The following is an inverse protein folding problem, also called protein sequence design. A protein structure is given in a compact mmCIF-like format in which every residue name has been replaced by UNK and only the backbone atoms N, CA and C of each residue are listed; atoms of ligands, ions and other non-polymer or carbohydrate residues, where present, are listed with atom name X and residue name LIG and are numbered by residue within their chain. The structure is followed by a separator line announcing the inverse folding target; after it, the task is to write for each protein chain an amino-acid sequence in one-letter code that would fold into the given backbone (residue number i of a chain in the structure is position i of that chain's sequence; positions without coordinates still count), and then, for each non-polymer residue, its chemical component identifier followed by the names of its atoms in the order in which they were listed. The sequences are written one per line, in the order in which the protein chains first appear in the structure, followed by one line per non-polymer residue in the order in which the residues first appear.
data_IF_881446307203
#
_entry.id   IF_881446307203
#
_cell.length_a   1.000
_cell.length_b   1.000
_cell.length_c   1.000
_cell.angle_alpha   90.00
_cell.angle_beta   90.00
_cell.angle_gamma   90.00
#
_symmetry.space_group_name_H-M   'P 1'
#
loop_
_entity.id
_entity.type
_entity.pdbx_description
1 polymer ?
#
# COMPACT_ATOMS: atom_id res chain seq x y z
N UNK A 1 -18.80 -6.99 -12.43
CA UNK A 1 -18.70 -6.22 -11.15
C UNK A 1 -17.16 -5.28 -11.72
N UNK A 2 -17.46 -4.40 -11.12
CA UNK A 2 -16.48 -3.53 -10.92
C UNK A 2 -15.79 -3.96 -9.65
N UNK A 3 -14.38 -3.69 -10.16
CA UNK A 3 -13.20 -3.95 -9.42
C UNK A 3 -12.68 -3.02 -8.12
N UNK A 4 -12.25 -3.27 -7.16
CA UNK A 4 -11.40 -1.84 -6.69
C UNK A 4 -10.01 -1.84 -6.82
N UNK A 5 -9.49 -0.55 -7.20
CA UNK A 5 -8.04 -0.44 -7.46
C UNK A 5 -7.54 -0.42 -6.18
N UNK A 6 -6.43 -1.25 -6.13
CA UNK A 6 -5.45 -1.01 -4.78
C UNK A 6 -4.29 -0.40 -5.52
N UNK A 7 -3.65 0.37 -4.47
CA UNK A 7 -1.84 0.73 -4.43
C UNK A 7 -1.40 -0.04 -3.27
N UNK A 8 0.26 0.00 -3.17
CA UNK A 8 0.93 -0.35 -2.67
C UNK A 8 2.10 0.12 -2.38
N UNK A 9 2.35 1.17 -0.84
CA UNK A 9 3.31 2.01 -0.69
C UNK A 9 4.64 1.80 -0.21
N UNK A 10 5.33 0.85 -0.42
CA UNK A 10 6.41 0.13 -0.19
C UNK A 10 6.81 -0.87 -0.31
N UNK A 11 8.00 -1.82 -1.06
CA UNK A 11 8.29 -3.36 -1.26
C UNK A 11 9.34 -4.05 -0.76
N UNK A 12 9.23 -3.43 0.53
CA UNK A 12 9.63 -4.34 1.11
C UNK A 12 9.26 -5.76 1.77
N UNK A 13 9.86 -6.22 2.45
CA UNK A 13 9.69 -7.97 2.63
C UNK A 13 7.87 -7.90 2.79
N UNK A 14 7.71 -7.26 3.64
CA UNK A 14 5.96 -8.08 3.79
C UNK A 14 4.79 -6.74 2.57
N UNK A 15 5.75 -5.95 1.95
CA UNK A 15 4.76 -5.39 0.69
C UNK A 15 4.90 -6.14 -0.05
N UNK A 16 6.38 -6.81 -0.82
CA UNK A 16 6.78 -7.74 -2.06
C UNK A 16 7.73 -8.57 -1.76
N UNK A 17 8.94 -8.31 -1.26
CA UNK A 17 10.05 -9.05 -0.88
C UNK A 17 9.36 -10.98 -0.35
N UNK A 18 8.77 -10.86 0.10
CA UNK A 18 8.84 -12.05 0.89
C UNK A 18 8.39 -13.00 -0.20
N UNK A 19 7.58 -12.75 -1.27
CA UNK A 19 6.91 -13.44 -2.49
C UNK A 19 7.91 -14.11 -3.65
N UNK A 20 8.98 -13.25 -3.04
CA UNK A 20 10.54 -13.74 -4.27
C UNK A 20 11.50 -15.13 -2.77
N UNK A 21 10.41 -14.80 -2.01
CA UNK A 21 11.24 -16.60 -0.96
C UNK A 21 10.30 -17.52 -1.49
N UNK A 22 10.86 -18.49 -2.35
CA UNK A 22 10.37 -20.21 -2.28
C UNK A 22 9.97 -20.66 -0.56
N UNK A 23 10.87 -20.55 -0.16
CA UNK A 23 11.04 -21.33 1.63
C UNK A 23 9.69 -20.96 2.17
N UNK A 24 8.98 -19.45 2.22
CA UNK A 24 7.83 -19.03 3.05
C UNK A 24 6.88 -19.77 2.25
N UNK A 25 5.85 -20.02 3.70
CA UNK A 25 4.47 -20.27 2.67
C UNK A 25 3.77 -19.34 2.89
N UNK A 26 2.77 -19.20 2.17
CA UNK A 26 1.46 -18.31 2.56
C UNK A 26 0.68 -18.58 3.69
N UNK A 27 -0.09 -17.85 3.79
CA UNK A 27 -1.36 -18.21 5.12
C UNK A 27 -2.08 -18.90 4.75
N UNK A 28 -2.30 -19.64 5.61
CA UNK A 28 -3.13 -20.70 5.87
C UNK A 28 -3.50 -21.67 4.71
N UNK A 29 -1.53 -22.01 3.39
CA UNK A 29 -1.31 -22.57 2.49
C UNK A 29 -1.58 -22.21 1.20
N UNK A 30 -2.17 -20.98 1.22
CA UNK A 30 -2.99 -20.32 0.75
C UNK A 30 -1.33 -19.42 -0.67
N UNK A 31 -0.66 -19.58 -0.51
CA UNK A 31 0.16 -18.51 -1.22
C UNK A 31 0.80 -17.47 -0.96
N UNK A 32 -0.53 -16.54 -0.50
CA UNK A 32 -0.54 -15.34 -0.43
C UNK A 32 0.27 -14.95 1.56
N UNK A 33 1.68 -13.85 0.76
CA UNK A 33 2.45 -13.66 1.81
C UNK A 33 2.72 -12.53 1.93
N UNK A 34 2.11 -11.61 0.95
CA UNK A 34 2.45 -9.81 1.17
C UNK A 34 1.16 -8.69 0.83
N UNK A 35 1.28 -7.90 0.72
CA UNK A 35 0.01 -7.03 0.26
C UNK A 35 0.04 -7.04 -1.59
N UNK A 36 1.31 -6.98 -1.95
CA UNK A 36 1.11 -7.31 -3.25
C UNK A 36 0.36 -8.41 -3.94
N UNK A 37 0.90 -9.44 -3.23
CA UNK A 37 0.70 -10.94 -3.63
C UNK A 37 -1.29 -10.75 -3.02
N UNK A 38 -1.49 -10.48 -1.79
CA UNK A 38 -3.17 -10.18 -1.53
C UNK A 38 -3.50 -9.98 -2.82
N UNK A 39 -3.51 -8.35 -2.89
CA UNK A 39 -4.47 -7.99 -4.01
C UNK A 39 -4.35 -8.47 -5.28
N UNK A 40 -3.27 -8.74 -5.87
CA UNK A 40 -3.15 -9.48 -6.94
C UNK A 40 -3.84 -10.71 -7.56
N UNK A 41 -3.94 -11.98 -6.29
CA UNK A 41 -4.66 -12.75 -6.36
C UNK A 41 -6.21 -12.53 -6.03
N UNK A 42 -6.82 -11.33 -5.11
CA UNK A 42 -8.18 -11.27 -5.16
C UNK A 42 -8.94 -10.85 -6.00
N UNK A 43 -9.93 -11.57 -6.39
CA UNK A 43 -10.91 -11.23 -7.53
C UNK A 43 -11.83 -10.31 -7.42
N UNK A 44 -11.61 -9.23 -6.56
CA UNK A 44 -12.51 -8.34 -6.14
C UNK A 44 -11.68 -6.87 -6.20
N UNK A 45 -10.41 -7.22 -6.59
CA UNK A 45 -9.04 -6.08 -6.20
C UNK A 45 -8.38 -6.10 -7.64
N UNK A 46 -8.21 -4.84 -8.25
CA UNK A 46 -6.67 -4.77 -9.19
C UNK A 46 -5.75 -4.17 -8.65
N UNK A 47 -4.55 -4.59 -8.60
CA UNK A 47 -3.37 -4.34 -8.26
C UNK A 47 -2.91 -2.86 -8.93
N UNK A 48 -3.35 -1.76 -9.10
CA UNK A 48 -3.41 -0.82 -9.72
C UNK A 48 -1.95 -0.33 -10.08
N UNK A 49 -1.13 0.07 -9.08
CA UNK A 49 0.17 0.46 -9.05
C UNK A 49 1.16 0.30 -7.58
N UNK A 50 2.21 0.60 -7.62
CA UNK A 50 3.09 0.27 -6.38
C UNK A 50 4.07 1.77 -6.55
N UNK A 51 4.55 1.45 -5.42
CA UNK A 51 5.63 2.74 -4.97
C UNK A 51 6.68 2.42 -4.28
N UNK A 52 7.38 2.77 -4.89
CA UNK A 52 9.51 2.49 -4.48
C UNK A 52 9.78 3.15 -4.57
N UNK A 53 11.10 3.23 -3.99
CA UNK A 53 12.00 4.67 -4.25
C UNK A 53 13.61 3.76 -4.16
N UNK A 54 13.04 2.48 -3.96
CA UNK A 54 14.98 1.91 -4.17
C UNK A 54 14.83 1.37 -5.76
N UNK A 55 15.59 1.59 -6.81
CA UNK A 55 16.01 1.10 -7.81
C UNK A 55 15.94 -0.23 -7.77
N UNK A 56 16.64 -0.89 -7.58
CA UNK A 56 16.87 -1.95 -7.88
C UNK A 56 15.13 -2.83 -7.34
N UNK A 57 14.65 -2.59 -6.43
CA UNK A 57 13.37 -3.28 -5.93
C UNK A 57 12.13 -2.86 -6.91
N UNK A 58 11.96 -1.69 -7.58
CA UNK A 58 11.59 -1.65 -8.27
C UNK A 58 11.86 -2.61 -9.83
N UNK A 59 13.09 -2.50 -10.10
CA UNK A 59 13.28 -3.83 -11.03
C UNK A 59 12.81 -5.53 -10.88
N UNK A 60 13.05 -5.40 -9.71
CA UNK A 60 12.84 -7.08 -9.07
C UNK A 60 10.84 -7.33 -9.34
N UNK A 61 10.46 -6.05 -8.88
CA UNK A 61 8.98 -5.66 -9.57
C UNK A 61 8.39 -5.80 -10.49
N UNK A 62 9.39 -4.85 -11.14
CA UNK A 62 8.61 -5.10 -12.85
C UNK A 62 8.55 -6.66 -13.63
N UNK A 63 9.83 -7.03 -13.04
CA UNK A 63 10.08 -8.37 -13.46
C UNK A 63 9.23 -9.62 -13.22
N UNK A 64 8.57 -9.27 -11.87
CA UNK A 64 7.64 -10.28 -11.67
C UNK A 64 6.57 -9.97 -12.01
N UNK A 65 5.45 -8.38 -12.22
CA UNK A 65 4.65 -7.86 -12.41
C UNK A 65 4.71 -7.21 -13.44
N UNK A 66 5.02 -7.12 -14.67
CA UNK A 66 5.53 -6.64 -15.92
C UNK A 66 4.47 -5.51 -16.42
N UNK A 67 2.85 -5.87 -15.98
CA UNK A 67 1.92 -4.48 -16.24
C UNK A 67 1.29 -3.84 -15.21
N UNK A 68 2.40 -3.82 -13.97
CA UNK A 68 1.46 -3.34 -12.98
C UNK A 68 2.43 -1.83 -12.62
N UNK A 69 2.11 -0.48 -13.17
CA UNK A 69 2.79 0.19 -13.06
C UNK A 69 3.73 0.43 -11.87
N UNK A 70 4.83 0.85 -12.07
CA UNK A 70 5.77 1.02 -10.67
C UNK A 70 6.28 2.74 -11.00
N UNK A 71 5.90 3.50 -9.27
CA UNK A 71 5.80 4.91 -9.03
C UNK A 71 7.19 5.09 -7.77
N UNK A 72 7.88 6.20 -8.17
CA UNK A 72 8.64 6.64 -7.42
C UNK A 72 8.02 7.55 -6.55
N UNK A 73 6.99 8.06 -6.57
CA UNK A 73 6.06 8.92 -5.10
C UNK A 73 5.17 8.89 -4.91
N UNK A 74 4.60 9.04 -4.03
CA UNK A 74 2.77 8.61 -3.56
C UNK A 74 1.76 9.59 -4.52
N UNK A 75 2.32 11.06 -4.37
CA UNK A 75 1.57 12.05 -5.24
C UNK A 75 1.29 11.17 -7.21
N UNK A 76 2.70 10.57 -7.77
CA UNK A 76 1.94 9.83 -8.52
C UNK A 76 1.58 8.66 -8.69
N UNK A 77 1.33 8.10 -7.61
CA UNK A 77 0.66 7.05 -7.68
C UNK A 77 -0.66 7.13 -8.00
N UNK A 78 -1.08 8.44 -6.61
CA UNK A 78 -2.22 8.63 -6.27
C UNK A 78 -3.09 9.31 -7.31
N UNK A 79 -2.53 10.15 -8.54
CA UNK A 79 -2.54 11.54 -9.46
C UNK A 79 -3.18 10.41 -10.82
N UNK A 80 -1.86 9.59 -10.92
CA UNK A 80 -2.11 8.73 -12.46
C UNK A 80 -3.58 7.30 -12.26
N UNK A 81 -3.38 6.82 -10.95
CA UNK A 81 -4.70 5.28 -10.56
C UNK A 81 -5.67 5.85 -10.07
N UNK A 82 -5.61 6.76 -9.15
CA UNK A 82 -6.27 7.55 -7.75
C UNK A 82 -6.99 5.79 -7.25
N UNK A 83 -6.62 5.00 -7.02
CA UNK A 83 -6.81 3.89 -5.99
C UNK A 83 -8.16 4.15 -5.12
N UNK A 84 -8.80 3.35 -4.79
CA UNK A 84 -9.67 3.07 -4.04
C UNK A 84 -9.21 2.79 -2.46
N UNK A 85 -7.81 1.58 -2.15
CA UNK A 85 -7.55 1.65 -1.21
C UNK A 85 -6.25 1.32 -1.49
N UNK A 86 -5.59 1.76 -0.60
CA UNK A 86 -3.79 1.75 -0.06
C UNK A 86 -3.43 1.37 0.76
N UNK A 87 -2.06 0.41 1.05
CA UNK A 87 -1.43 -0.30 2.01
C UNK A 87 0.10 0.23 2.12
N UNK A 88 0.62 0.86 3.29
CA UNK A 88 1.21 1.43 3.16
C UNK A 88 2.36 0.36 4.13
N UNK A 89 3.33 0.17 3.49
CA UNK A 89 4.35 -1.10 4.14
C UNK A 89 5.86 -0.40 3.82
N UNK A 90 6.02 0.51 4.39
CA UNK A 90 7.21 1.66 4.49
C UNK A 90 7.89 0.82 5.56
N UNK A 91 9.10 1.72 6.15
CA UNK A 91 9.31 1.65 7.35
C UNK A 91 8.66 2.47 7.96
N UNK A 92 8.74 2.09 9.51
CA UNK A 92 7.29 2.78 10.42
C UNK A 92 7.49 4.32 10.65
N UNK A 93 8.44 4.51 10.61
CA UNK A 93 9.22 6.02 10.74
C UNK A 93 8.86 7.28 10.00
N UNK A 94 7.88 6.62 8.68
CA UNK A 94 7.76 7.43 7.23
C UNK A 94 6.42 7.05 7.17
N UNK A 95 5.49 6.81 8.43
CA UNK A 95 4.07 6.38 8.05
C UNK A 95 3.19 6.79 8.60
N UNK A 96 3.17 7.64 8.75
CA UNK A 96 2.37 9.30 9.74
C UNK A 96 2.66 10.75 8.26
N UNK A 97 4.01 10.01 7.95
CA UNK A 97 3.57 11.11 6.69
C UNK A 97 3.07 10.94 5.89
N UNK A 98 3.44 9.42 5.40
CA UNK A 98 2.42 9.15 3.95
C UNK A 98 1.17 8.96 4.23
N UNK A 99 0.76 8.74 4.92
CA UNK A 99 -0.52 8.49 5.45
C UNK A 99 -1.59 9.94 5.11
N UNK A 100 -0.80 11.44 6.02
CA UNK A 100 -0.67 12.54 5.97
C UNK A 100 -0.99 12.92 4.16
N UNK A 101 -0.18 12.42 3.27
CA UNK A 101 -0.27 12.60 2.05
C UNK A 101 -1.49 11.60 1.43
N UNK A 102 -1.63 10.65 1.65
CA UNK A 102 -2.18 9.94 0.98
C UNK A 102 -3.99 10.33 1.18
N UNK A 103 -4.15 11.19 2.63
CA UNK A 103 -5.23 11.46 3.13
C UNK A 103 -5.92 12.20 2.23
N UNK A 104 -5.06 13.58 1.39
CA UNK A 104 -5.24 14.37 0.68
C UNK A 104 -6.17 14.31 -0.70
N UNK A 105 -5.80 13.02 -1.11
CA UNK A 105 -6.77 12.09 -2.22
C UNK A 105 -7.90 11.47 -1.98
N UNK A 106 -8.79 11.44 -2.61
CA UNK A 106 -9.91 10.64 -2.49
C UNK A 106 -9.97 9.11 -2.35
N UNK A 107 -9.56 8.45 -1.10
CA UNK A 107 -9.18 6.92 -0.78
C UNK A 107 -10.39 6.64 0.32
N UNK A 108 -10.88 5.45 -0.19
CA UNK A 108 -11.85 4.52 0.81
C UNK A 108 -11.24 4.47 1.96
N UNK A 109 -9.67 3.53 2.02
CA UNK A 109 -9.15 3.13 3.07
C UNK A 109 -7.57 2.98 2.96
N UNK A 110 -7.03 2.82 3.93
CA UNK A 110 -5.95 2.80 4.25
C UNK A 110 -5.59 1.82 5.10
N UNK A 111 -4.28 0.85 4.47
CA UNK A 111 -4.38 -0.39 5.51
C UNK A 111 -2.79 -0.03 5.29
N UNK A 112 -2.17 0.40 7.07
CA UNK A 112 -0.94 0.90 7.39
C UNK A 112 -0.17 -0.59 8.30
N UNK A 113 0.73 -0.73 8.06
CA UNK A 113 1.37 -2.04 8.79
C UNK A 113 2.19 -1.38 9.82
N UNK A 114 2.24 -2.16 10.72
CA UNK A 114 2.55 -2.29 12.06
C UNK A 114 3.44 -2.31 11.87
N UNK A 115 4.28 -1.69 13.45
CA UNK A 115 3.12 -0.40 14.05
C UNK A 115 2.95 0.58 13.42
N UNK A 116 2.03 1.16 13.82
CA UNK A 116 1.56 2.00 13.25
C UNK A 116 2.29 3.51 12.86
N UNK A 117 2.84 4.11 14.39
CA UNK A 117 4.03 4.58 14.29
C UNK A 117 4.87 4.04 15.13
N UNK A 118 6.09 5.25 15.61
CA UNK A 118 7.09 5.07 16.41
C UNK A 118 7.11 6.18 17.21
N UNK A 119 5.58 6.44 17.63
CA UNK A 119 5.73 7.32 18.65
C UNK A 119 4.16 7.55 19.03
N UNK A 120 3.64 7.31 20.24
CA UNK A 120 2.35 7.70 20.62
C UNK A 120 1.32 9.06 19.69
N UNK A 121 2.21 10.41 19.94
CA UNK A 121 2.21 11.22 18.99
C UNK A 121 1.84 11.15 17.78
N UNK A 122 2.21 10.81 17.10
CA UNK A 122 2.09 10.30 15.57
C UNK A 122 1.22 9.18 14.90
N UNK A 123 0.88 8.44 16.02
CA UNK A 123 0.15 7.71 16.19
C UNK A 123 -1.36 7.90 16.17
N UNK A 124 -1.49 9.07 17.19
CA UNK A 124 -2.52 9.85 17.11
C UNK A 124 -3.28 10.65 16.44
N UNK A 125 -1.76 11.47 15.29
CA UNK A 125 -2.15 12.33 14.50
C UNK A 125 -2.54 11.50 13.38
N UNK A 126 -2.00 10.16 12.75
CA UNK A 126 -2.80 9.17 12.16
C UNK A 126 -4.32 9.16 12.13
N UNK A 127 -4.74 9.13 13.38
CA UNK A 127 -6.16 8.23 13.91
C UNK A 127 -6.68 9.65 13.30
N UNK A 128 -6.72 11.08 13.97
CA UNK A 128 -7.39 12.14 13.74
C UNK A 128 -7.51 12.54 12.59
N UNK A 129 -6.05 12.54 11.92
CA UNK A 129 -6.36 12.53 10.33
C UNK A 129 -7.72 11.96 9.94
N UNK A 130 -7.47 10.97 9.71
CA UNK A 130 -8.56 9.78 9.25
C UNK A 130 -10.11 10.18 9.90
N UNK A 131 -10.32 10.53 10.82
CA UNK A 131 -10.92 10.75 11.93
C UNK A 131 -12.21 12.22 11.13
N UNK A 132 -11.04 12.80 10.67
CA UNK A 132 -11.88 14.25 10.23
C UNK A 132 -11.64 14.28 8.49
N UNK A 133 -11.14 13.88 8.07
CA UNK A 133 -11.40 13.04 6.58
C UNK A 133 -12.47 12.54 6.30
N UNK A 134 -13.01 11.83 7.27
CA UNK A 134 -14.35 10.67 7.01
C UNK A 134 -15.33 12.04 7.24
N UNK A 135 -14.86 12.71 8.32
CA UNK A 135 -16.58 13.17 8.99
C UNK A 135 -16.56 14.69 7.58
N UNK A 136 -15.32 15.26 6.82
CA UNK A 136 -15.66 15.65 5.45
C UNK A 136 -16.51 15.18 4.97
N UNK A 137 -16.59 13.64 4.76
CA UNK A 137 -16.85 12.93 3.70
C UNK A 137 -18.29 12.96 3.68
N UNK A 138 -18.64 12.91 5.09
CA UNK A 138 -19.93 12.33 5.77
C UNK A 138 -21.00 13.63 5.73
N UNK A 139 -20.59 14.92 5.45
CA UNK A 139 -20.81 16.23 5.82
C UNK A 139 -21.34 17.02 4.18
#
# INVERSE_FOLDING_TARGET
MNKYKAGVVGLGNIGFKYDLDKRRKGIAGIGTKTHVSAYSENENFILSGVVEINKETRELFKAKYPKVPVYKSVSELMLDQRPDFISVCTSTTTHCKIVEEIINYPVKGILCEKPIADSPEDARKIIELCHEKKNNLDS
#
